data_IF_486351513322
#
_entry.id   IF_486351513322
#
_cell.length_a   1.000
_cell.length_b   1.000
_cell.length_c   1.000
_cell.angle_alpha   90.00
_cell.angle_beta   90.00
_cell.angle_gamma   90.00
#
_symmetry.space_group_name_H-M   'P 1'
#
loop_
_entity.id
_entity.type
_entity.pdbx_description
1 polymer ?
#
# COMPACT_ATOMS: atom_id res chain seq x y z
N UNK A 1 -29.22 38.93 2.18
CA UNK A 1 -27.60 39.39 2.09
C UNK A 1 -27.72 38.04 1.72
N UNK A 2 -27.00 37.77 0.24
CA UNK A 2 -26.49 36.67 -0.90
C UNK A 2 -25.36 36.39 -0.49
N UNK A 3 -24.92 35.15 0.28
CA UNK A 3 -23.76 34.66 0.64
C UNK A 3 -22.99 33.82 -0.42
N UNK A 4 -21.53 34.34 -1.00
CA UNK A 4 -20.82 34.09 -2.57
C UNK A 4 -20.51 32.62 -2.06
N UNK A 5 -20.43 31.96 -3.58
CA UNK A 5 -19.64 30.60 -3.09
C UNK A 5 -18.55 31.04 -3.69
N UNK A 6 -17.08 31.09 -2.55
CA UNK A 6 -15.95 31.44 -3.23
C UNK A 6 -15.64 29.89 -3.38
N UNK A 7 -14.97 29.36 -4.63
CA UNK A 7 -14.68 28.18 -5.68
C UNK A 7 -13.27 28.37 -4.94
N UNK A 8 -12.65 28.02 -4.35
CA UNK A 8 -11.25 27.65 -3.60
C UNK A 8 -10.66 26.69 -5.17
N UNK A 9 -10.03 27.51 -6.42
CA UNK A 9 -9.10 26.68 -7.07
C UNK A 9 -7.87 25.92 -6.01
N UNK A 10 -7.94 25.23 -5.51
CA UNK A 10 -7.21 23.58 -4.98
C UNK A 10 -7.36 22.81 -5.78
N UNK A 11 -7.07 22.94 -7.52
CA UNK A 11 -6.65 22.06 -8.28
C UNK A 11 -5.30 21.46 -8.75
N UNK A 12 -5.28 21.16 -7.50
CA UNK A 12 -3.83 19.75 -7.61
C UNK A 12 -4.01 19.13 -8.44
N UNK A 13 -2.99 18.49 -9.23
CA UNK A 13 -3.09 17.66 -10.63
C UNK A 13 -3.40 16.97 -10.36
N UNK A 14 -4.38 16.42 -10.59
CA UNK A 14 -4.98 14.60 -10.70
C UNK A 14 -3.41 13.56 -10.94
N UNK A 15 -3.28 13.12 -9.40
CA UNK A 15 -2.42 11.81 -9.85
C UNK A 15 -2.86 10.61 -9.72
N UNK A 16 -2.69 9.87 -10.90
CA UNK A 16 -3.21 8.75 -11.13
C UNK A 16 -2.78 7.74 -10.06
N UNK A 17 -3.29 6.95 -9.45
CA UNK A 17 -3.38 6.23 -8.30
C UNK A 17 -1.92 5.15 -8.75
N UNK A 18 -0.90 4.70 -8.12
CA UNK A 18 0.36 4.02 -8.25
C UNK A 18 -0.22 2.72 -8.77
N UNK A 19 -0.08 2.27 -9.83
CA UNK A 19 -0.02 0.37 -10.03
C UNK A 19 0.21 -0.39 -8.85
N UNK A 20 -1.00 -0.85 -8.80
CA UNK A 20 -0.68 -1.51 -7.35
C UNK A 20 0.21 -3.12 -7.79
N UNK A 21 1.62 -3.19 -7.21
CA UNK A 21 2.37 -4.05 -7.22
C UNK A 21 1.91 -5.34 -7.05
N UNK A 22 2.46 -6.69 -7.73
CA UNK A 22 2.09 -7.96 -7.63
C UNK A 22 2.30 -8.03 -6.59
N UNK A 23 3.10 -7.99 -5.48
CA UNK A 23 3.12 -8.31 -3.77
C UNK A 23 2.87 -7.16 -2.88
N UNK A 24 2.29 -7.40 -2.28
CA UNK A 24 2.05 -6.45 -0.90
C UNK A 24 2.46 -6.91 0.93
N UNK A 25 3.52 -6.72 1.36
CA UNK A 25 3.40 -6.72 2.72
C UNK A 25 3.10 -5.52 2.95
N UNK A 26 2.42 -5.99 4.66
CA UNK A 26 1.68 -5.37 5.50
C UNK A 26 1.61 -5.58 6.68
N UNK A 27 1.20 -4.44 8.08
CA UNK A 27 1.14 -5.57 9.31
C UNK A 27 -0.03 -5.75 8.97
N UNK A 28 -0.45 -7.20 10.14
CA UNK A 28 -1.12 -7.73 10.26
C UNK A 28 -2.82 -6.97 10.37
N UNK A 29 -3.64 -7.13 9.76
CA UNK A 29 -4.95 -6.54 10.30
C UNK A 29 -4.82 -5.30 9.31
N UNK A 30 -3.57 -4.60 8.62
CA UNK A 30 -3.59 -3.64 7.93
C UNK A 30 -3.94 -3.90 6.48
N UNK A 31 -4.82 -2.44 6.14
CA UNK A 31 -5.06 -2.93 4.32
C UNK A 31 -3.83 -1.98 3.79
N UNK A 32 -2.73 -1.24 4.36
CA UNK A 32 -1.82 -0.61 4.05
C UNK A 32 -0.76 -1.36 3.88
N UNK A 33 0.38 -1.16 2.33
CA UNK A 33 1.74 -1.93 2.13
C UNK A 33 2.75 -0.77 2.95
N UNK A 34 3.20 -1.83 3.62
CA UNK A 34 4.39 -1.34 4.07
C UNK A 34 5.46 -1.51 3.12
N UNK A 35 5.35 -2.38 2.59
CA UNK A 35 6.48 -2.84 0.96
C UNK A 35 5.34 -3.78 0.08
N UNK A 36 6.10 -3.34 -1.41
CA UNK A 36 4.99 -3.52 -2.57
C UNK A 36 6.87 -3.98 -3.50
N UNK A 37 6.52 -5.19 -4.55
CA UNK A 37 7.45 -5.23 -5.58
C UNK A 37 6.67 -6.10 -6.23
N UNK A 38 7.45 -6.31 -7.80
CA UNK A 38 6.76 -7.06 -8.14
C UNK A 38 7.23 -8.69 -8.37
N UNK A 39 8.53 -8.69 -7.74
CA UNK A 39 9.40 -9.98 -7.10
C UNK A 39 9.41 -10.32 -5.77
N UNK A 40 8.30 -11.63 -6.50
CA UNK A 40 7.94 -12.31 -4.66
C UNK A 40 9.55 -12.38 -3.66
N UNK A 41 10.68 -13.01 -4.39
CA UNK A 41 11.84 -13.13 -3.58
C UNK A 41 12.29 -11.88 -2.51
N UNK A 42 11.98 -10.72 -3.80
CA UNK A 42 12.48 -9.33 -2.90
C UNK A 42 11.07 -9.52 -1.62
N UNK A 43 10.32 -9.35 -1.68
CA UNK A 43 9.26 -9.50 -0.64
C UNK A 43 9.65 -10.55 0.65
N UNK A 44 9.92 -11.28 0.21
CA UNK A 44 10.33 -12.35 1.40
C UNK A 44 11.77 -12.24 2.06
N UNK A 45 12.21 -11.60 0.72
CA UNK A 45 13.84 -11.10 1.48
C UNK A 45 13.70 -10.03 2.69
N UNK A 46 12.85 -8.80 2.31
CA UNK A 46 12.18 -8.26 3.06
C UNK A 46 11.71 -8.49 4.28
N UNK A 47 11.24 -9.51 4.32
CA UNK A 47 10.19 -9.72 5.41
C UNK A 47 11.65 -10.80 6.81
N UNK A 48 12.32 -11.54 6.02
CA UNK A 48 12.88 -12.20 6.42
C UNK A 48 14.14 -11.30 7.54
N UNK A 49 14.51 -9.79 7.10
CA UNK A 49 15.03 -9.07 7.26
C UNK A 49 14.53 -8.38 8.92
N UNK A 50 12.77 -8.73 8.83
CA UNK A 50 12.64 -8.23 10.10
C UNK A 50 12.62 -8.61 11.05
N UNK A 51 12.89 -8.01 12.17
CA UNK A 51 13.50 -8.78 13.75
C UNK A 51 11.97 -8.88 14.31
N UNK A 52 11.02 -7.65 14.12
CA UNK A 52 9.66 -8.02 14.96
C UNK A 52 8.81 -7.60 13.93
N UNK A 53 7.50 -8.06 14.44
CA UNK A 53 5.98 -7.74 13.11
C UNK A 53 5.30 -8.53 13.08
N UNK A 54 3.92 -8.64 13.26
CA UNK A 54 3.04 -9.95 12.67
C UNK A 54 2.86 -9.14 11.58
N UNK A 55 3.24 -9.16 10.21
CA UNK A 55 3.00 -9.51 8.41
C UNK A 55 3.19 -10.26 8.34
N UNK A 56 1.79 -9.65 7.34
CA UNK A 56 1.52 -10.47 6.35
C UNK A 56 1.96 -10.17 5.05
N UNK A 57 1.96 -10.69 3.92
CA UNK A 57 2.08 -10.80 2.68
C UNK A 57 1.23 -11.66 1.88
N UNK A 58 0.47 -10.72 0.63
CA UNK A 58 -0.17 -10.97 -0.15
C UNK A 58 -0.51 -10.47 -1.65
N UNK A 59 -0.54 -11.84 -2.25
CA UNK A 59 -0.63 -11.07 -3.77
C UNK A 59 -1.87 -10.27 -4.13
N UNK A 60 -1.79 -10.09 -5.60
CA UNK A 60 -2.31 -8.64 -6.23
C UNK A 60 -3.75 -8.82 -6.20
N UNK A 61 -4.26 -10.59 -5.62
CA UNK A 61 -6.04 -10.98 -5.54
C UNK A 61 -5.84 -10.93 -4.22
N UNK A 62 -5.06 -10.91 -3.00
CA UNK A 62 -5.16 -10.73 -1.47
C UNK A 62 -5.10 -11.56 -1.16
N UNK A 63 -4.37 -12.76 -1.86
CA UNK A 63 -4.51 -14.30 -1.04
C UNK A 63 -3.29 -13.81 0.04
N UNK A 64 -3.15 -14.22 1.08
CA UNK A 64 -2.10 -14.63 2.01
C UNK A 64 -1.39 -15.78 1.25
N UNK A 65 -0.01 -15.23 1.34
CA UNK A 65 0.83 -16.24 1.08
C UNK A 65 2.29 -16.38 1.77
N UNK A 66 2.63 -15.91 3.25
CA UNK A 66 3.37 -15.79 3.77
C UNK A 66 2.69 -15.07 5.09
N UNK A 67 3.53 -15.11 6.03
CA UNK A 67 3.82 -14.87 7.52
C UNK A 67 4.92 -14.44 8.15
N UNK A 68 5.37 -13.47 8.69
CA UNK A 68 6.52 -13.41 9.87
C UNK A 68 5.98 -12.12 11.21
#
# INVERSE_FOLDING_TARGET
MSRAFVKEDGGGRWEAPAAARRYRASLKGERSAVHESDDLLDVLRWLAERERGEYELHDWTGALLARA
#
